data_IF_683195230213
#
_entry.id   IF_683195230213
#
_cell.length_a   1.000
_cell.length_b   1.000
_cell.length_c   1.000
_cell.angle_alpha   90.00
_cell.angle_beta   90.00
_cell.angle_gamma   90.00
#
_symmetry.space_group_name_H-M   'P 1'
#
loop_
_entity.id
_entity.type
_entity.pdbx_description
1 polymer ?
#
# COMPACT_ATOMS: atom_id res chain seq x y z
N UNK A 1 -8.48 -7.08 -0.67
CA UNK A 1 -7.91 -5.58 -0.87
C UNK A 1 -8.65 -4.13 -0.81
N UNK A 2 -7.94 -3.71 0.22
CA UNK A 2 -8.52 -2.02 0.66
C UNK A 2 -7.71 -1.14 0.24
N UNK A 3 -7.91 -0.32 -0.52
CA UNK A 3 -7.19 1.17 -0.72
C UNK A 3 -8.05 2.62 -0.32
N UNK A 4 -7.17 3.60 -0.30
CA UNK A 4 -8.06 4.91 -0.23
C UNK A 4 -7.15 6.03 -1.32
N UNK A 5 -7.56 6.98 -1.39
CA UNK A 5 -7.09 8.14 -2.14
C UNK A 5 -7.28 9.40 -1.07
N UNK A 6 -5.82 9.54 -1.07
CA UNK A 6 -6.23 11.40 -0.46
C UNK A 6 -5.27 12.01 -0.85
N UNK A 7 -5.37 13.25 -1.71
CA UNK A 7 -4.77 13.89 -2.76
C UNK A 7 -4.03 13.31 -3.97
N UNK A 8 -3.08 13.31 -3.64
CA UNK A 8 -2.29 12.42 -4.63
C UNK A 8 -1.67 11.40 -4.09
N UNK A 9 -1.56 10.70 -3.36
CA UNK A 9 -1.29 9.02 -2.05
C UNK A 9 -2.56 8.28 -2.69
N UNK A 10 -2.14 7.27 -3.24
CA UNK A 10 -3.08 5.68 -3.19
C UNK A 10 -2.16 4.87 -1.91
N UNK A 11 -2.89 4.62 -0.61
CA UNK A 11 -2.59 3.88 0.68
C UNK A 11 -3.44 2.74 -0.34
N UNK A 12 -2.83 1.24 -0.06
CA UNK A 12 -3.39 0.49 -0.06
C UNK A 12 -2.77 -0.96 0.81
N UNK A 13 -3.88 -1.67 1.04
CA UNK A 13 -3.37 -3.00 2.41
C UNK A 13 -3.91 -4.50 1.59
N UNK A 14 -2.79 -5.40 1.24
CA UNK A 14 -3.75 -6.55 1.60
C UNK A 14 -3.68 -7.46 2.87
N UNK A 15 -4.33 -6.75 3.80
CA UNK A 15 -4.54 -7.59 5.43
C UNK A 15 -5.53 -8.97 4.88
N UNK A 16 -6.32 -8.67 4.24
CA UNK A 16 -7.68 -9.85 3.72
C UNK A 16 -6.72 -10.83 2.55
N UNK A 17 -5.12 -10.72 2.46
CA UNK A 17 -5.02 -11.59 1.63
C UNK A 17 -3.73 -12.47 2.33
N UNK A 18 -3.19 -13.60 2.46
CA UNK A 18 -2.55 -15.04 2.82
C UNK A 18 -1.03 -14.79 1.96
N UNK A 19 -0.70 -13.72 1.58
CA UNK A 19 0.52 -13.39 1.07
C UNK A 19 1.22 -12.28 1.54
N UNK A 20 2.46 -11.66 0.92
CA UNK A 20 2.94 -10.60 1.69
C UNK A 20 2.62 -9.67 0.28
N UNK A 21 2.15 -8.51 0.29
CA UNK A 21 1.73 -7.65 -0.61
C UNK A 21 2.76 -7.44 -1.58
N UNK A 22 3.97 -6.97 -1.21
CA UNK A 22 5.03 -6.98 -1.81
C UNK A 22 5.23 -7.23 -3.34
N UNK A 23 5.11 -8.86 -3.22
CA UNK A 23 5.68 -9.39 -4.18
C UNK A 23 3.98 -9.90 -5.64
N UNK A 24 3.14 -8.95 -4.94
CA UNK A 24 1.84 -8.58 -6.28
C UNK A 24 1.63 -6.82 -6.21
N UNK A 25 2.86 -6.35 -5.89
CA UNK A 25 2.38 -4.59 -5.58
C UNK A 25 2.11 -4.03 -7.12
N UNK A 26 2.90 -4.52 -8.24
CA UNK A 26 2.84 -4.01 -9.46
C UNK A 26 1.47 -4.49 -9.98
N UNK A 27 1.00 -5.70 -9.85
CA UNK A 27 -0.54 -5.97 -10.10
C UNK A 27 -1.55 -4.76 -9.38
N UNK A 28 -1.58 -4.58 -8.00
CA UNK A 28 -1.88 -4.18 -7.39
C UNK A 28 -2.38 -2.84 -7.80
N UNK A 29 -1.02 -1.57 -8.08
CA UNK A 29 -1.25 -0.69 -8.54
C UNK A 29 -1.28 -0.63 -9.75
N UNK A 30 -1.41 -1.46 -10.63
CA UNK A 30 -2.12 -1.15 -12.07
C UNK A 30 -3.71 -2.10 -12.36
N UNK A 31 -3.84 -2.52 -11.16
CA UNK A 31 -5.56 -2.58 -11.09
C UNK A 31 -6.24 -1.24 -10.74
N UNK A 32 -5.42 -0.52 -9.58
CA UNK A 32 -6.13 0.45 -8.80
C UNK A 32 -6.08 1.70 -9.89
N UNK A 33 -5.25 1.99 -10.71
CA UNK A 33 -4.65 2.84 -11.88
C UNK A 33 -5.73 2.80 -12.40
N UNK A 34 -6.30 1.52 -13.28
CA UNK A 34 -7.31 1.12 -13.86
C UNK A 34 -8.68 1.22 -13.23
N UNK A 35 -8.18 1.55 -12.31
CA UNK A 35 -9.99 1.30 -11.90
C UNK A 35 -10.64 2.73 -11.95
N UNK A 36 -9.11 3.77 -11.41
CA UNK A 36 -9.59 5.29 -11.42
C UNK A 36 -8.94 6.23 -12.53
N UNK A 37 -8.88 5.02 -13.75
CA UNK A 37 -8.39 6.27 -15.07
C UNK A 37 -7.49 7.15 -15.21
N UNK A 38 -6.44 6.78 -14.26
CA UNK A 38 -5.34 7.17 -13.97
C UNK A 38 -3.96 6.55 -14.95
N UNK A 39 -2.84 7.13 -14.89
CA UNK A 39 -1.96 6.43 -15.19
C UNK A 39 -0.97 6.14 -13.80
N UNK A 40 0.24 4.94 -13.86
CA UNK A 40 0.85 4.65 -11.88
C UNK A 40 1.61 5.77 -11.94
N UNK A 41 1.86 7.02 -12.77
CA UNK A 41 2.55 7.77 -12.18
C UNK A 41 2.01 9.20 -11.62
N UNK A 42 0.64 9.27 -11.48
CA UNK A 42 0.12 10.34 -11.48
C UNK A 42 -0.40 9.80 -10.14
N UNK A 43 -0.35 9.28 -9.62
CA UNK A 43 -0.21 8.68 -8.07
C UNK A 43 0.74 7.69 -7.14
N UNK A 44 1.13 8.29 -6.06
CA UNK A 44 2.09 8.03 -4.85
C UNK A 44 1.68 6.44 -4.22
N UNK A 45 2.76 5.77 -4.82
CA UNK A 45 1.71 4.35 -3.71
C UNK A 45 2.09 4.24 -2.71
N UNK A 46 1.60 3.77 -1.88
CA UNK A 46 1.81 3.19 -0.58
C UNK A 46 1.25 1.82 -0.33
N UNK A 47 2.17 1.00 0.42
CA UNK A 47 2.01 -0.59 0.85
C UNK A 47 1.56 -0.02 2.21
N UNK A 48 1.06 -0.32 3.00
CA UNK A 48 -0.14 -0.37 4.60
C UNK A 48 0.06 -2.00 4.63
N UNK A 49 1.58 -2.28 5.12
CA UNK A 49 1.61 -3.77 5.71
C UNK A 49 1.59 -3.88 7.14
N UNK A 50 0.85 -5.32 7.57
CA UNK A 50 0.82 -5.67 8.52
C UNK A 50 2.02 -6.59 8.91
N UNK A 51 2.96 -7.17 8.43
CA UNK A 51 3.88 -7.89 8.72
C UNK A 51 2.93 -9.44 9.40
N UNK A 52 1.98 -9.76 8.79
CA UNK A 52 1.49 -11.14 9.01
C UNK A 52 2.78 -12.39 9.27
N UNK A 53 3.32 -12.97 10.09
CA UNK A 53 4.68 -13.48 10.19
C UNK A 53 5.84 -13.30 10.61
N UNK A 54 6.11 -12.23 10.64
CA UNK A 54 7.03 -11.41 10.73
C UNK A 54 7.55 -10.66 13.06
N UNK A 55 6.43 -11.38 13.28
CA UNK A 55 6.47 -11.08 15.09
C UNK A 55 6.04 -9.95 15.02
N UNK A 56 5.21 -9.35 14.55
CA UNK A 56 4.66 -7.96 14.72
C UNK A 56 3.74 -7.99 15.74
N UNK A 57 3.02 -7.34 16.17
CA UNK A 57 2.15 -7.09 17.43
C UNK A 57 0.45 -6.47 16.33
N UNK A 58 -0.41 -7.23 16.39
CA UNK A 58 -1.56 -6.35 15.97
C UNK A 58 -1.47 -5.24 16.10
N UNK A 59 -1.92 -4.50 14.73
CA UNK A 59 -1.94 -2.91 14.91
C UNK A 59 -0.66 -2.41 14.59
N UNK A 60 0.70 -3.25 14.11
CA UNK A 60 1.84 -2.38 13.68
C UNK A 60 1.58 -2.69 12.31
N UNK A 61 1.44 -1.21 11.62
CA UNK A 61 1.79 -1.14 10.12
C UNK A 61 3.11 -0.50 10.00
N UNK A 62 3.43 -1.01 9.03
CA UNK A 62 4.38 -0.79 8.18
C UNK A 62 4.57 0.12 7.14
N UNK A 63 4.40 1.30 6.70
CA UNK A 63 3.98 2.20 5.88
C UNK A 63 5.29 2.33 4.54
N UNK A 64 4.87 1.37 3.90
CA UNK A 64 6.25 1.64 2.79
C UNK A 64 5.69 2.13 1.29
N UNK A 65 6.69 2.90 0.53
CA UNK A 65 6.55 3.91 -0.76
C UNK A 65 6.92 3.00 -1.53
N UNK A 66 6.03 2.66 -2.66
CA UNK A 66 6.56 2.25 -3.90
C UNK A 66 7.10 2.95 -4.71
N UNK A 67 8.03 2.56 -5.32
CA UNK A 67 8.86 3.40 -6.24
C UNK A 67 8.41 2.46 -7.65
N UNK A 68 8.74 3.13 -8.30
CA UNK A 68 8.64 3.13 -10.18
C UNK A 68 9.73 3.35 -10.94
N UNK A 69 10.64 2.94 -11.38
CA UNK A 69 11.65 3.39 -12.31
C UNK A 69 10.98 2.86 -13.50
N UNK A 70 11.14 3.98 -14.49
CA UNK A 70 10.74 3.94 -15.62
C UNK A 70 9.29 2.97 -16.13
N UNK A 71 8.64 2.68 -15.20
CA UNK A 71 6.92 2.01 -15.18
C UNK A 71 7.22 0.34 -14.70
N UNK A 72 8.85 0.44 -14.30
CA UNK A 72 9.25 -1.06 -13.69
C UNK A 72 9.27 -0.81 -11.68
N UNK A 73 8.30 -2.02 -11.07
CA UNK A 73 8.16 -1.80 -10.19
C UNK A 73 9.64 -2.20 -9.32
N UNK A 74 9.96 -1.26 -8.24
CA UNK A 74 11.21 -1.30 -7.52
C UNK A 74 11.31 -1.94 -5.96
N UNK A 75 11.52 -3.47 -5.82
CA UNK A 75 11.13 -3.79 -4.70
C UNK A 75 11.94 -3.56 -3.03
N UNK A 76 12.47 -2.59 -3.69
CA UNK A 76 13.06 -1.87 -2.40
C UNK A 76 12.39 -1.60 -0.94
N UNK A 77 12.89 -1.57 0.18
CA UNK A 77 11.82 -1.76 1.01
C UNK A 77 12.65 0.15 1.32
N UNK A 78 11.40 0.75 1.51
CA UNK A 78 11.04 2.26 1.19
C UNK A 78 10.52 2.45 2.45
N UNK A 79 10.29 2.68 3.46
CA UNK A 79 9.90 2.95 4.80
C UNK A 79 9.58 4.13 4.96
N UNK A 80 8.04 4.35 4.91
CA UNK A 80 7.82 6.12 5.49
C UNK A 80 7.05 6.39 6.53
N UNK A 81 6.75 7.77 7.26
CA UNK A 81 5.92 8.11 8.15
C UNK A 81 4.71 7.55 7.46
N UNK A 82 3.81 6.92 8.38
CA UNK A 82 2.40 6.86 8.31
C UNK A 82 1.64 8.00 8.64
N UNK A 83 0.77 8.54 7.79
CA UNK A 83 -0.25 9.81 8.04
C UNK A 83 -0.93 9.11 9.17
N UNK A 84 -1.27 10.38 10.39
CA UNK A 84 -2.28 9.39 11.62
C UNK A 84 -3.55 9.13 10.69
N UNK A 85 -4.26 10.22 9.37
CA UNK A 85 -5.36 10.00 9.19
C UNK A 85 -5.06 8.66 8.26
N UNK A 86 -4.28 8.39 7.35
CA UNK A 86 -4.36 6.92 6.85
C UNK A 86 -4.64 5.93 7.88
N UNK A 87 -3.45 5.79 8.80
CA UNK A 87 -3.74 5.17 10.22
C UNK A 87 -4.97 4.75 10.69
N UNK A 88 -5.90 5.76 11.12
CA UNK A 88 -7.05 5.76 11.48
C UNK A 88 -8.10 5.34 10.72
N UNK A 89 -7.84 5.69 9.16
CA UNK A 89 -9.12 5.08 8.34
C UNK A 89 -8.55 3.42 8.57
N UNK A 90 -7.62 2.76 8.03
CA UNK A 90 -7.31 1.24 8.24
C UNK A 90 -7.78 0.81 9.19
N UNK A 91 -7.35 1.72 10.70
CA UNK A 91 -7.66 0.75 11.84
C UNK A 91 -9.12 0.69 11.68
N UNK A 92 -10.31 1.46 11.56
CA UNK A 92 -11.43 1.60 11.62
C UNK A 92 -11.90 0.30 10.68
N UNK A 93 -11.36 0.42 9.30
CA UNK A 93 -12.01 -0.89 8.36
C UNK A 93 -11.36 -1.73 8.50
N UNK A 94 -10.79 -1.94 9.52
CA UNK A 94 -9.59 -3.63 9.56
C UNK A 94 -10.79 -4.18 11.07
N UNK A 95 -11.07 -3.37 11.93
CA UNK A 95 -11.68 -3.84 12.77
C UNK A 95 -10.37 -4.16 14.11
#
# INVERSE_FOLDING_TARGET
>A
MLYVIIDDRCTFTGITQTTSTINVAERIVEAIARAEGVTIEVLKFFDLQTHLGYGKRPGEFEYDRLSFDQGLYDPSWQPAECPSEIRQLFANQIG
#
